data_IF_475420134323
#
_entry.id   IF_475420134323
#
_cell.length_a   1.000
_cell.length_b   1.000
_cell.length_c   1.000
_cell.angle_alpha   90.00
_cell.angle_beta   90.00
_cell.angle_gamma   90.00
#
_symmetry.space_group_name_H-M   'P 1'
#
loop_
_entity.id
_entity.type
_entity.pdbx_description
1 polymer ?
#
# COMPACT_ATOMS: atom_id res chain seq x y z
N UNK A 1 2.06 -2.68 4.40
CA UNK A 1 1.56 -3.57 5.41
C UNK A 1 2.53 -2.96 6.50
N UNK A 2 2.32 -3.26 7.91
CA UNK A 2 2.78 -2.52 8.99
C UNK A 2 3.95 -2.84 9.51
N UNK A 3 4.75 -2.10 10.47
CA UNK A 3 6.43 -2.16 10.68
C UNK A 3 7.06 -3.63 10.83
N UNK A 4 5.91 -4.47 11.50
CA UNK A 4 6.07 -5.83 11.43
C UNK A 4 5.55 -7.26 11.32
N UNK A 5 5.50 -6.67 9.79
CA UNK A 5 4.07 -7.75 8.85
C UNK A 5 4.49 -8.23 7.47
N UNK A 6 4.70 -8.83 7.37
CA UNK A 6 5.20 -9.50 5.83
C UNK A 6 3.54 -9.04 4.80
N UNK A 7 4.04 -9.01 3.38
CA UNK A 7 3.26 -8.90 2.71
C UNK A 7 1.64 -9.39 2.45
N UNK A 8 2.64 -11.03 3.02
CA UNK A 8 1.57 -11.78 3.23
C UNK A 8 0.25 -12.32 4.09
N UNK A 9 0.69 -11.26 5.42
CA UNK A 9 -0.73 -10.67 6.35
C UNK A 9 -1.43 -10.36 5.58
N UNK A 10 -1.61 -10.38 3.97
CA UNK A 10 -2.81 -9.70 3.41
C UNK A 10 -3.15 -10.46 2.54
N UNK A 11 -3.02 -11.81 2.44
CA UNK A 11 -3.21 -13.00 1.78
C UNK A 11 -4.65 -13.24 1.34
N UNK A 12 -5.60 -13.38 2.53
CA UNK A 12 -6.96 -13.39 2.52
C UNK A 12 -7.63 -12.13 2.45
N UNK A 13 -7.26 -11.47 2.16
CA UNK A 13 -7.61 -9.92 1.20
C UNK A 13 -7.55 -9.93 0.19
N UNK A 14 -6.37 -9.98 -0.65
CA UNK A 14 -5.61 -10.51 -1.52
C UNK A 14 -6.24 -11.25 -2.75
N UNK A 15 -6.58 -12.42 -2.05
CA UNK A 15 -7.60 -13.69 -2.36
C UNK A 15 -9.26 -13.24 -3.21
N UNK A 16 -9.49 -12.35 -1.79
CA UNK A 16 -11.11 -11.96 -2.08
C UNK A 16 -11.37 -10.74 -3.33
N UNK A 17 -10.04 -9.92 -2.98
CA UNK A 17 -10.13 -8.63 -4.35
C UNK A 17 -9.81 -9.64 -5.69
N UNK A 18 -8.80 -10.53 -5.75
CA UNK A 18 -8.73 -11.28 -6.73
C UNK A 18 -9.68 -11.55 -7.79
N UNK A 19 -10.76 -12.23 -6.72
CA UNK A 19 -12.07 -12.95 -7.27
C UNK A 19 -13.14 -12.13 -7.41
N UNK A 20 -12.54 -10.40 -7.50
CA UNK A 20 -13.61 -10.05 -7.79
C UNK A 20 -12.74 -9.35 -9.43
N UNK A 21 -11.91 -9.52 -9.67
CA UNK A 21 -11.05 -8.85 -11.23
C UNK A 21 -9.91 -7.80 -10.84
N UNK A 22 -10.16 -7.17 -9.34
CA UNK A 22 -9.42 -6.27 -8.93
C UNK A 22 -7.77 -6.67 -8.87
N UNK A 23 -6.75 -5.94 -9.66
CA UNK A 23 -5.70 -5.86 -9.60
C UNK A 23 -5.05 -5.34 -8.19
N UNK A 24 -3.99 -6.42 -7.47
CA UNK A 24 -3.29 -6.24 -6.49
C UNK A 24 -1.96 -6.23 -6.15
N UNK A 25 -1.34 -5.40 -5.59
CA UNK A 25 -0.10 -5.17 -5.29
C UNK A 25 0.36 -5.10 -3.61
N UNK A 26 0.98 -6.35 -3.53
CA UNK A 26 1.30 -6.14 -2.18
C UNK A 26 2.65 -5.87 -1.82
N UNK A 27 3.06 -4.56 -1.46
CA UNK A 27 4.35 -3.73 -1.20
C UNK A 27 5.02 -4.18 -0.10
N UNK A 28 6.92 -4.76 -0.13
CA UNK A 28 7.31 -5.16 0.61
C UNK A 28 7.81 -3.94 1.30
N UNK A 29 8.06 -3.30 2.06
CA UNK A 29 8.37 -1.93 2.56
C UNK A 29 9.74 -2.28 3.13
N UNK A 30 10.93 -1.81 2.80
CA UNK A 30 12.52 -1.89 3.45
C UNK A 30 12.50 -1.78 4.75
N UNK A 31 11.69 -0.35 5.48
CA UNK A 31 11.58 0.12 6.43
C UNK A 31 12.76 0.41 7.31
N UNK A 32 13.53 1.03 6.40
CA UNK A 32 14.87 1.84 6.43
C UNK A 32 14.61 3.03 6.99
N UNK A 33 13.97 4.27 6.08
CA UNK A 33 13.49 5.05 6.39
C UNK A 33 11.94 5.09 5.60
N UNK A 34 11.14 6.89 6.10
CA UNK A 34 9.95 7.26 5.43
C UNK A 34 10.50 7.43 3.89
N UNK A 35 11.20 7.86 3.56
CA UNK A 35 11.24 8.68 2.43
C UNK A 35 11.43 7.09 1.56
N UNK A 36 12.37 6.01 1.58
CA UNK A 36 12.48 4.49 1.35
C UNK A 36 11.23 4.02 1.07
N UNK A 37 10.56 3.76 2.24
CA UNK A 37 9.35 3.43 2.22
C UNK A 37 8.70 3.88 1.21
N UNK A 38 8.23 5.38 0.92
CA UNK A 38 7.33 5.98 -0.09
C UNK A 38 7.91 5.18 -1.16
N UNK A 39 9.34 6.05 -1.57
CA UNK A 39 9.80 5.72 -2.68
C UNK A 39 9.50 3.92 -3.39
N UNK A 40 8.92 3.38 -2.84
CA UNK A 40 9.29 1.86 -2.75
C UNK A 40 7.61 1.86 -3.19
N UNK A 41 6.74 2.78 -2.45
CA UNK A 41 5.51 2.39 -2.60
C UNK A 41 4.64 3.39 -3.94
N UNK A 42 5.56 3.96 -4.28
CA UNK A 42 5.56 5.25 -5.54
C UNK A 42 6.33 4.20 -6.82
N UNK A 43 7.09 3.40 -6.60
CA UNK A 43 7.31 2.37 -7.59
C UNK A 43 6.05 1.07 -7.82
N UNK A 44 5.60 0.90 -7.21
CA UNK A 44 4.54 -0.19 -6.80
C UNK A 44 3.37 0.90 -7.49
N UNK A 45 3.23 1.88 -7.24
CA UNK A 45 1.63 2.83 -7.92
C UNK A 45 2.15 2.96 -9.80
N UNK A 46 3.65 2.93 -10.07
CA UNK A 46 4.23 3.12 -11.33
C UNK A 46 3.62 1.78 -11.84
N UNK A 47 3.64 0.53 -11.47
CA UNK A 47 3.67 -0.78 -12.11
C UNK A 47 2.04 -1.22 -12.22
N UNK A 48 1.37 -0.28 -11.10
CA UNK A 48 -0.21 -0.56 -11.45
C UNK A 48 -0.69 -0.32 -12.49
N UNK A 49 -1.78 -0.87 -12.94
CA UNK A 49 -2.72 -0.57 -14.41
C UNK A 49 -3.59 0.31 -13.85
N UNK A 50 -3.81 1.56 -14.41
CA UNK A 50 -5.01 2.60 -14.01
C UNK A 50 -4.98 3.38 -12.73
N UNK A 51 -5.93 3.51 -12.12
CA UNK A 51 -6.09 4.10 -11.24
C UNK A 51 -5.99 3.29 -9.85
N UNK A 52 -5.45 4.18 -8.55
CA UNK A 52 -5.05 3.42 -7.75
C UNK A 52 -6.16 3.45 -6.37
N UNK A 53 -5.76 2.63 -5.16
CA UNK A 53 -6.28 2.79 -3.79
C UNK A 53 -5.21 2.06 -2.41
N UNK A 54 -4.59 3.08 -2.09
CA UNK A 54 -3.88 2.87 -0.92
C UNK A 54 -4.38 2.35 0.08
N UNK A 55 -3.98 1.16 0.51
CA UNK A 55 -4.31 0.55 2.11
C UNK A 55 -2.86 0.25 2.67
N UNK A 56 -2.88 1.67 3.75
CA UNK A 56 -2.21 0.84 5.28
C UNK A 56 -2.25 0.07 6.08
N UNK A 57 -2.01 -0.26 6.98
CA UNK A 57 -1.99 -0.57 8.22
C UNK A 57 -0.83 -0.35 9.21
N UNK A 58 -1.31 0.00 10.13
CA UNK A 58 -0.37 0.43 11.19
C UNK A 58 0.69 1.59 10.67
N UNK A 59 2.35 1.79 10.74
CA UNK A 59 3.05 2.44 10.10
C UNK A 59 2.73 2.47 8.51
N UNK A 60 2.29 1.81 7.52
CA UNK A 60 1.90 1.78 6.62
C UNK A 60 0.97 2.17 6.32
N UNK A 61 0.17 3.97 7.58
CA UNK A 61 -1.02 4.71 7.09
C UNK A 61 0.05 5.77 7.04
N UNK A 62 1.49 6.31 7.57
CA UNK A 62 1.91 7.41 7.27
C UNK A 62 2.92 7.07 5.97
N UNK A 63 3.22 5.97 5.77
CA UNK A 63 3.69 5.76 4.15
C UNK A 63 2.38 5.83 3.45
N UNK A 64 1.56 5.73 3.26
CA UNK A 64 0.83 6.01 2.36
C UNK A 64 0.00 7.87 2.14
N UNK A 65 -0.22 8.26 3.52
CA UNK A 65 -0.43 9.71 3.60
C UNK A 65 0.77 10.63 2.73
N UNK A 66 1.57 9.86 2.71
CA UNK A 66 2.58 10.62 1.89
C UNK A 66 2.98 10.46 0.57
N UNK A 67 2.58 8.56 0.00
CA UNK A 67 2.62 8.60 -1.43
C UNK A 67 0.71 9.12 -2.18
N UNK A 68 0.48 9.08 -1.30
CA UNK A 68 -1.63 9.18 -1.93
C UNK A 68 -1.25 10.31 -2.31
N UNK A 69 -0.21 11.54 -2.84
CA UNK A 69 -0.01 12.60 -3.29
C UNK A 69 0.09 12.60 -4.94
N UNK A 70 0.38 10.99 -4.84
CA UNK A 70 0.21 11.26 -6.50
C UNK A 70 -1.07 10.96 -7.24
N UNK A 71 -1.24 11.55 -8.40
CA UNK A 71 -2.15 11.88 -9.31
C UNK A 71 -3.31 10.47 -9.54
N UNK A 72 -2.85 9.74 -9.47
CA UNK A 72 -3.63 8.24 -9.79
C UNK A 72 -3.80 7.46 -8.72
N UNK A 73 -3.47 8.07 -7.68
CA UNK A 73 -4.39 7.72 -6.37
C UNK A 73 -5.37 8.30 -6.08
N UNK A 74 -6.52 7.66 -5.68
CA UNK A 74 -8.08 7.40 -5.48
C UNK A 74 -8.74 7.75 -4.59
N UNK A 75 -7.81 7.06 -3.82
CA UNK A 75 -8.58 6.86 -2.57
C UNK A 75 -7.15 6.13 -1.03
N UNK A 76 -7.00 6.71 0.22
CA UNK A 76 -6.65 6.51 1.13
C UNK A 76 -7.51 5.51 2.02
N UNK A 77 -7.01 3.99 2.43
CA UNK A 77 -7.78 3.62 3.69
C UNK A 77 -6.75 2.77 4.59
N UNK A 78 -6.91 3.61 5.60
CA UNK A 78 -6.30 3.05 6.43
C UNK A 78 -7.03 2.20 7.70
N UNK A 79 -6.24 1.04 7.96
CA UNK A 79 -6.48 -0.46 8.88
C UNK A 79 -5.65 -0.16 10.48
N UNK A 80 -6.12 0.11 11.37
CA UNK A 80 -5.54 0.46 12.47
C UNK A 80 -4.01 1.29 12.88
N UNK A 81 -4.09 2.57 12.05
CA UNK A 81 -2.50 2.92 11.15
C UNK A 81 -2.78 4.03 11.83
N UNK A 82 -0.90 4.77 11.57
CA UNK A 82 -0.63 5.75 12.36
C UNK A 82 -1.31 6.81 10.60
N UNK A 83 -1.44 7.66 10.94
CA UNK A 83 -1.92 9.08 9.85
C UNK A 83 -1.21 10.32 9.85
#
# INVERSE_FOLDING_TARGET
PGAVAAGSSWNKVITRLQKHHTEVIAVQLPLTSLKDDVATTQRAIARAHGDVVLVGHSWGGTVISEAGNNARVKSLVYVAAFA
#
